data_IF_694823017870
#
_entry.id   IF_694823017870
#
_cell.length_a   1.000
_cell.length_b   1.000
_cell.length_c   1.000
_cell.angle_alpha   90.00
_cell.angle_beta   90.00
_cell.angle_gamma   90.00
#
_symmetry.space_group_name_H-M   'P 1'
#
loop_
_entity.id
_entity.type
_entity.pdbx_description
1 polymer ?
#
# COMPACT_ATOMS: atom_id res chain seq x y z
N UNK A 1 -37.51 15.58 79.53
CA UNK A 1 -37.52 16.45 78.17
C UNK A 1 -35.98 16.29 77.32
N UNK A 2 -35.02 15.37 77.69
CA UNK A 2 -34.21 15.28 76.79
C UNK A 2 -34.36 14.35 75.48
N UNK A 3 -35.38 13.04 75.48
CA UNK A 3 -35.82 12.23 74.40
C UNK A 3 -36.38 12.81 73.83
N UNK A 4 -37.76 13.92 74.18
CA UNK A 4 -38.35 14.21 72.53
C UNK A 4 -37.20 15.26 71.70
N UNK A 5 -36.44 15.51 72.54
CA UNK A 5 -35.74 16.69 71.47
C UNK A 5 -34.30 15.61 70.40
N UNK A 6 -34.22 14.32 71.08
CA UNK A 6 -33.34 13.80 70.08
C UNK A 6 -34.03 13.08 69.08
N UNK A 7 -36.01 12.38 69.49
CA UNK A 7 -36.42 12.30 68.45
C UNK A 7 -36.80 12.91 67.28
N UNK A 8 -37.02 14.12 67.63
CA UNK A 8 -37.29 15.07 66.54
C UNK A 8 -35.79 15.52 65.80
N UNK A 9 -35.02 15.72 66.60
CA UNK A 9 -33.22 15.89 65.51
C UNK A 9 -33.69 14.49 64.79
N UNK A 10 -33.95 13.33 65.30
CA UNK A 10 -33.19 11.94 64.17
C UNK A 10 -34.44 11.88 63.01
N UNK A 11 -36.22 12.26 63.42
CA UNK A 11 -36.71 12.39 62.99
C UNK A 11 -36.84 13.54 61.80
N UNK A 12 -36.18 14.40 61.90
CA UNK A 12 -35.41 15.54 60.93
C UNK A 12 -34.28 15.23 59.93
N UNK A 13 -33.56 14.24 60.73
CA UNK A 13 -32.30 13.52 60.05
C UNK A 13 -32.64 13.07 59.09
N UNK A 14 -33.32 12.28 59.05
CA UNK A 14 -34.00 11.04 58.29
C UNK A 14 -35.17 11.36 57.30
N UNK A 15 -36.05 12.53 57.43
CA UNK A 15 -36.24 13.11 56.22
C UNK A 15 -35.83 13.97 55.27
N UNK A 16 -34.45 15.16 55.86
CA UNK A 16 -33.56 15.32 54.90
C UNK A 16 -32.94 14.44 54.34
N UNK A 17 -32.35 13.54 54.72
CA UNK A 17 -32.05 11.99 54.19
C UNK A 17 -33.03 11.53 52.70
N UNK A 18 -33.86 11.22 52.75
CA UNK A 18 -34.76 10.95 52.36
C UNK A 18 -35.11 11.79 50.93
N UNK A 19 -35.02 13.13 50.94
CA UNK A 19 -35.69 14.11 49.96
C UNK A 19 -34.13 14.43 49.56
N UNK A 20 -33.09 14.33 49.58
CA UNK A 20 -31.75 14.70 49.16
C UNK A 20 -31.44 12.82 48.09
N UNK A 21 -32.26 11.62 48.90
CA UNK A 21 -31.89 10.51 47.98
C UNK A 21 -32.96 10.45 46.82
N UNK A 22 -33.92 10.55 46.94
CA UNK A 22 -34.75 11.48 46.08
C UNK A 22 -34.95 11.85 44.86
N UNK A 23 -34.00 13.16 45.23
CA UNK A 23 -33.57 14.38 44.16
C UNK A 23 -31.99 13.87 43.53
N UNK A 24 -31.53 13.16 44.25
CA UNK A 24 -30.11 12.90 43.50
C UNK A 24 -30.91 11.71 42.61
N UNK A 25 -31.76 10.99 42.55
CA UNK A 25 -32.16 9.26 42.02
C UNK A 25 -33.09 10.43 40.45
N UNK A 26 -33.97 11.40 40.56
CA UNK A 26 -34.12 11.96 39.87
C UNK A 26 -33.60 12.43 38.82
N UNK A 27 -32.31 13.10 39.16
CA UNK A 27 -31.19 13.64 38.74
C UNK A 27 -30.16 12.59 37.92
N UNK A 28 -30.33 11.58 38.60
CA UNK A 28 -29.29 10.36 37.50
C UNK A 28 -30.19 9.94 36.82
N UNK A 29 -31.58 10.10 36.84
CA UNK A 29 -32.47 9.45 35.55
C UNK A 29 -32.39 10.38 33.97
N UNK A 30 -32.31 11.42 34.28
CA UNK A 30 -32.15 12.87 33.50
C UNK A 30 -30.55 12.83 32.69
N UNK A 31 -30.01 12.20 33.62
CA UNK A 31 -28.61 12.07 33.04
C UNK A 31 -28.12 10.90 32.14
N UNK A 32 -28.95 9.87 32.68
CA UNK A 32 -28.52 8.50 32.15
C UNK A 32 -29.04 8.39 30.70
N UNK A 33 -30.83 9.60 30.55
CA UNK A 33 -31.18 9.61 29.53
C UNK A 33 -29.91 10.73 28.10
N UNK A 34 -29.32 11.24 28.78
CA UNK A 34 -28.18 11.81 28.01
C UNK A 34 -27.66 10.76 27.75
N UNK A 35 -26.73 10.20 28.52
CA UNK A 35 -25.94 9.52 28.19
C UNK A 35 -26.12 8.38 27.20
N UNK A 36 -27.51 7.36 27.08
CA UNK A 36 -28.09 7.02 26.61
C UNK A 36 -28.58 7.30 25.02
N UNK A 37 -28.93 8.55 24.65
CA UNK A 37 -28.91 9.22 23.94
C UNK A 37 -27.88 9.60 23.17
N UNK A 38 -26.63 9.59 23.81
CA UNK A 38 -25.51 9.57 23.08
C UNK A 38 -24.84 8.17 22.24
N UNK A 39 -25.57 7.20 23.11
CA UNK A 39 -24.88 5.80 22.58
C UNK A 39 -25.87 5.28 21.09
N UNK A 40 -27.66 5.91 21.30
CA UNK A 40 -28.96 5.61 20.15
C UNK A 40 -29.02 6.17 19.26
N UNK A 41 -28.63 7.60 19.69
CA UNK A 41 -29.06 8.86 18.82
C UNK A 41 -27.98 9.91 18.74
N UNK A 42 -26.66 9.39 17.89
CA UNK A 42 -25.42 9.84 18.06
C UNK A 42 -25.47 11.09 17.53
N UNK A 43 -26.70 11.46 16.81
CA UNK A 43 -26.66 13.22 15.81
C UNK A 43 -26.80 14.16 16.93
N UNK A 44 -28.15 13.73 17.89
CA UNK A 44 -28.18 14.97 18.98
C UNK A 44 -27.15 15.25 20.22
N UNK A 45 -26.15 14.60 20.19
CA UNK A 45 -25.19 14.98 21.32
C UNK A 45 -23.50 14.52 20.73
N UNK A 46 -23.40 15.30 19.46
CA UNK A 46 -22.18 14.83 18.37
C UNK A 46 -20.83 15.82 19.16
N UNK A 47 -20.97 16.67 19.48
CA UNK A 47 -19.81 17.66 19.78
C UNK A 47 -19.88 17.85 21.40
N UNK A 48 -18.35 17.92 22.02
CA UNK A 48 -18.24 18.30 23.10
C UNK A 48 -19.07 19.65 23.83
N UNK A 49 -19.23 20.62 23.23
CA UNK A 49 -19.63 21.72 23.68
C UNK A 49 -21.49 21.24 23.92
N UNK A 50 -21.94 20.89 22.86
CA UNK A 50 -23.65 20.44 22.94
C UNK A 50 -23.98 19.21 24.14
N UNK A 51 -23.06 18.68 24.58
CA UNK A 51 -22.81 17.74 25.65
C UNK A 51 -22.95 18.43 26.79
N UNK A 52 -22.01 19.59 26.65
CA UNK A 52 -21.98 20.41 27.50
C UNK A 52 -22.95 21.18 27.99
N UNK A 53 -23.71 21.71 27.31
CA UNK A 53 -25.24 22.57 27.13
C UNK A 53 -25.92 22.10 27.77
N UNK A 54 -25.97 20.11 27.24
CA UNK A 54 -27.45 19.44 27.69
C UNK A 54 -26.87 19.46 29.23
N UNK A 55 -26.14 18.99 29.84
CA UNK A 55 -25.23 18.84 31.50
C UNK A 55 -25.67 19.99 32.10
N UNK A 56 -25.38 21.18 31.37
CA UNK A 56 -25.59 22.45 32.46
C UNK A 56 -27.08 23.14 32.12
N UNK A 57 -27.67 22.45 31.20
CA UNK A 57 -28.96 23.14 31.32
C UNK A 57 -29.95 22.36 32.30
N UNK A 58 -29.59 21.10 32.51
CA UNK A 58 -30.49 19.89 33.10
C UNK A 58 -30.10 20.25 34.99
N UNK A 59 -28.55 20.56 34.94
CA UNK A 59 -27.95 21.13 36.60
C UNK A 59 -28.56 22.48 36.88
N UNK A 60 -28.42 23.61 36.07
CA UNK A 60 -29.16 24.86 36.29
C UNK A 60 -30.59 24.69 36.52
N UNK A 61 -31.74 24.20 36.00
CA UNK A 61 -32.43 23.96 36.37
C UNK A 61 -32.92 23.11 37.65
N UNK A 62 -32.44 22.06 37.81
CA UNK A 62 -32.72 20.99 39.15
C UNK A 62 -32.15 21.65 40.43
N UNK A 63 -31.20 22.44 40.87
CA UNK A 63 -30.94 23.77 41.73
C UNK A 63 -31.49 24.69 41.63
N UNK A 64 -32.30 25.15 40.22
CA UNK A 64 -32.36 26.22 40.37
C UNK A 64 -31.49 27.43 40.95
N UNK A 65 -29.80 27.00 39.49
CA UNK A 65 -29.16 28.15 39.95
C UNK A 65 -29.28 29.62 39.44
N UNK A 66 -28.53 29.77 39.50
CA UNK A 66 -28.08 31.68 38.68
C UNK A 66 -27.16 31.49 37.33
N UNK A 67 -26.51 30.46 37.76
CA UNK A 67 -25.61 30.43 36.09
C UNK A 67 -24.80 29.28 36.50
N UNK A 68 -24.54 28.63 35.51
CA UNK A 68 -23.52 26.88 35.79
C UNK A 68 -22.80 27.11 34.03
N UNK A 69 -21.38 27.00 34.51
CA UNK A 69 -20.26 27.19 33.11
C UNK A 69 -19.89 26.01 33.19
N UNK A 70 -19.55 25.94 31.57
CA UNK A 70 -18.79 24.36 31.99
C UNK A 70 -17.40 25.03 30.90
N UNK A 71 -16.40 24.95 31.18
CA UNK A 71 -14.83 24.34 30.96
C UNK A 71 -14.56 23.60 30.14
N UNK A 72 -13.95 23.63 29.09
CA UNK A 72 -12.86 22.41 28.81
C UNK A 72 -11.71 22.44 28.32
N UNK A 73 -10.40 21.83 28.68
CA UNK A 73 -9.21 22.14 28.43
C UNK A 73 -9.54 21.95 26.74
N UNK A 74 -8.40 23.05 25.91
CA UNK A 74 -8.01 23.11 24.77
C UNK A 74 -6.75 22.63 24.41
N UNK A 75 -6.37 22.48 23.20
CA UNK A 75 -4.68 22.21 22.35
C UNK A 75 -3.88 22.56 23.82
N UNK A 76 -4.29 23.88 23.98
CA UNK A 76 -2.98 25.21 24.33
C UNK A 76 -2.96 24.99 25.92
N UNK A 77 -3.16 23.98 26.26
CA UNK A 77 -3.67 23.68 27.70
C UNK A 77 -4.57 24.48 29.10
N UNK A 78 -5.06 25.11 28.14
CA UNK A 78 -5.49 26.30 28.57
C UNK A 78 -7.55 25.73 29.07
N UNK A 79 -8.43 26.79 29.94
CA UNK A 79 -9.41 26.00 30.18
C UNK A 79 -9.98 26.87 29.17
N UNK A 80 -10.99 26.69 28.55
CA UNK A 80 -11.80 27.61 27.09
C UNK A 80 -13.58 27.30 27.80
N UNK A 81 -14.09 28.70 27.77
CA UNK A 81 -15.71 27.93 28.28
C UNK A 81 -16.44 27.31 26.98
N UNK A 82 -16.69 26.35 27.35
CA UNK A 82 -17.75 25.54 26.63
C UNK A 82 -18.90 25.63 26.29
N UNK A 83 -19.54 26.11 27.32
CA UNK A 83 -21.21 26.43 27.57
C UNK A 83 -21.51 26.81 28.50
N UNK A 84 -22.43 28.05 28.45
CA UNK A 84 -22.73 28.90 29.78
C UNK A 84 -24.32 28.55 29.79
N UNK A 85 -25.42 28.58 30.73
CA UNK A 85 -26.67 28.60 30.83
C UNK A 85 -26.56 29.22 31.93
N UNK A 86 -27.53 30.52 31.97
CA UNK A 86 -27.87 31.82 32.92
C UNK A 86 -29.03 31.74 33.23
N UNK A 87 -29.56 32.19 34.06
CA UNK A 87 -31.19 32.23 34.58
C UNK A 87 -31.60 33.99 33.90
N UNK A 88 -32.90 33.82 33.16
CA UNK A 88 -33.26 35.08 32.84
C UNK A 88 -32.62 36.50 33.35
N UNK A 89 -33.12 36.44 34.94
CA UNK A 89 -32.78 37.20 35.35
C UNK A 89 -31.12 37.56 36.24
N UNK A 90 -30.29 36.77 35.50
CA UNK A 90 -29.36 37.06 35.75
C UNK A 90 -28.00 37.66 34.47
N UNK A 91 -27.39 38.64 34.75
CA UNK A 91 -26.30 39.19 33.91
C UNK A 91 -25.29 38.10 33.34
N UNK A 92 -25.89 37.94 32.45
CA UNK A 92 -24.32 36.98 31.72
C UNK A 92 -23.01 37.18 31.68
N UNK A 93 -23.00 38.52 31.75
CA UNK A 93 -21.19 38.99 31.52
C UNK A 93 -20.67 38.91 32.84
N UNK A 94 -21.40 39.53 34.13
CA UNK A 94 -21.17 39.37 35.64
C UNK A 94 -20.71 37.93 36.03
N UNK A 95 -21.75 37.21 35.25
CA UNK A 95 -21.83 35.24 35.65
C UNK A 95 -20.76 34.89 34.48
N UNK A 96 -20.22 35.04 33.70
CA UNK A 96 -18.50 34.75 32.81
C UNK A 96 -17.73 35.33 34.03
N UNK A 97 -17.47 37.15 34.14
CA UNK A 97 -16.54 37.37 34.88
C UNK A 97 -15.62 36.39 36.45
N UNK A 98 -17.12 35.90 36.99
CA UNK A 98 -16.91 35.18 38.23
C UNK A 98 -16.46 34.08 37.72
N UNK A 99 -17.34 33.67 36.71
CA UNK A 99 -17.18 32.06 36.55
C UNK A 99 -15.16 31.67 35.62
N UNK A 100 -14.80 33.06 35.30
CA UNK A 100 -13.64 32.27 34.73
C UNK A 100 -12.45 32.44 35.83
N UNK A 101 -13.08 33.47 36.72
CA UNK A 101 -12.07 33.36 38.05
C UNK A 101 -11.97 32.60 39.06
N UNK A 102 -13.03 31.90 39.34
CA UNK A 102 -13.50 30.45 39.56
C UNK A 102 -12.71 28.75 38.67
N UNK A 103 -12.86 29.56 38.10
CA UNK A 103 -12.17 28.40 36.42
C UNK A 103 -10.59 28.29 36.77
N UNK A 104 -9.97 29.14 36.66
CA UNK A 104 -8.84 29.56 36.97
C UNK A 104 -8.19 29.36 38.18
N UNK A 105 -8.69 29.44 39.22
CA UNK A 105 -8.53 28.75 40.46
C UNK A 105 -8.32 27.11 40.68
N UNK A 106 -9.17 26.52 39.74
CA UNK A 106 -9.37 25.08 39.70
C UNK A 106 -7.99 24.62 38.39
N UNK A 107 -7.83 25.29 37.85
CA UNK A 107 -6.79 25.37 36.94
C UNK A 107 -5.32 24.73 37.39
N UNK A 108 -5.16 26.74 38.22
CA UNK A 108 -4.03 26.39 38.83
C UNK A 108 -3.61 25.94 40.12
N UNK A 109 -4.43 25.61 40.87
CA UNK A 109 -4.66 24.45 41.67
C UNK A 109 -5.08 23.27 41.54
N UNK A 110 -5.03 22.97 40.90
CA UNK A 110 -5.69 21.65 40.57
C UNK A 110 -7.11 20.85 41.40
N UNK A 111 -7.18 21.51 42.18
CA UNK A 111 -8.48 21.64 43.06
C UNK A 111 -9.50 21.97 43.09
N UNK A 112 -10.41 21.73 43.45
CA UNK A 112 -11.95 22.10 43.58
C UNK A 112 -11.69 23.15 44.53
N UNK A 113 -12.96 24.10 44.35
CA UNK A 113 -12.83 26.14 44.85
C UNK A 113 -14.45 26.00 45.20
N UNK A 114 -14.65 26.67 46.60
CA UNK A 114 -15.28 27.08 46.87
C UNK A 114 -15.42 28.52 47.36
N UNK A 115 -16.48 29.32 46.90
CA UNK A 115 -16.47 30.77 47.36
C UNK A 115 -17.85 30.94 48.07
N UNK A 116 -17.89 31.91 49.17
CA UNK A 116 -19.02 32.15 49.90
C UNK A 116 -18.98 33.41 50.34
N UNK A 117 -19.85 34.10 50.31
CA UNK A 117 -19.71 35.62 50.36
C UNK A 117 -20.44 35.94 51.95
N UNK A 118 -20.87 35.05 52.41
CA UNK A 118 -21.51 35.41 54.12
C UNK A 118 -20.68 36.62 54.59
N UNK A 119 -22.08 36.85 55.11
CA UNK A 119 -21.21 38.39 56.50
C UNK A 119 -20.05 38.27 57.05
N UNK A 120 -20.03 37.03 58.13
CA UNK A 120 -18.72 36.59 58.45
C UNK A 120 -17.69 35.75 58.05
N UNK A 121 -17.48 35.78 56.45
CA UNK A 121 -16.38 34.98 56.10
C UNK A 121 -15.61 36.55 55.62
N UNK A 122 -14.15 36.04 56.14
CA UNK A 122 -13.21 36.85 55.71
C UNK A 122 -12.53 36.52 54.63
N UNK A 123 -13.19 36.10 53.51
CA UNK A 123 -12.88 36.07 51.76
C UNK A 123 -11.89 37.42 51.35
N UNK A 124 -10.64 36.92 50.80
CA UNK A 124 -9.57 38.26 50.41
C UNK A 124 -10.25 39.25 49.15
N UNK A 125 -9.80 40.50 50.10
CA UNK A 125 -10.18 41.83 48.87
C UNK A 125 -10.17 41.52 47.37
N UNK A 126 -9.82 41.13 47.06
CA UNK A 126 -10.06 40.34 45.86
C UNK A 126 -11.22 39.26 45.18
N UNK A 127 -11.40 38.29 45.99
CA UNK A 127 -12.37 38.13 46.08
C UNK A 127 -13.85 39.16 45.79
N UNK A 128 -13.78 39.46 46.68
CA UNK A 128 -15.11 40.91 46.70
C UNK A 128 -15.00 41.45 45.95
N UNK A 129 -14.17 42.10 45.25
CA UNK A 129 -14.06 42.93 44.12
C UNK A 129 -14.43 42.56 42.49
N UNK A 130 -14.20 40.88 42.82
CA UNK A 130 -14.45 40.54 41.46
C UNK A 130 -16.32 40.21 41.41
N UNK A 131 -16.91 39.87 42.54
CA UNK A 131 -18.36 39.96 43.16
C UNK A 131 -19.20 40.92 43.29
N UNK A 132 -17.85 42.05 43.64
CA UNK A 132 -18.87 43.35 43.91
C UNK A 132 -19.48 43.99 42.58
N UNK A 133 -21.47 44.38 42.84
CA UNK A 133 -22.21 44.68 42.20
C UNK A 133 -22.33 43.55 41.05
N UNK A 134 -22.65 42.07 41.40
CA UNK A 134 -23.02 41.31 40.38
C UNK A 134 -24.40 40.42 41.52
N UNK A 135 -24.48 41.01 42.69
CA UNK A 135 -25.82 40.28 43.05
C UNK A 135 -25.52 38.59 43.54
N UNK A 136 -24.35 37.87 42.51
CA UNK A 136 -23.88 36.81 43.28
C UNK A 136 -23.45 36.41 44.59
N UNK A 137 -23.83 36.20 45.42
CA UNK A 137 -23.19 35.35 46.93
C UNK A 137 -22.06 34.03 47.10
N UNK A 138 -22.13 33.57 45.96
CA UNK A 138 -21.54 32.81 46.19
C UNK A 138 -21.11 31.33 44.64
N UNK A 139 -20.21 30.68 44.83
CA UNK A 139 -19.75 30.07 43.68
C UNK A 139 -19.28 28.97 43.80
N UNK A 140 -19.00 27.76 42.97
CA UNK A 140 -18.53 26.45 43.41
C UNK A 140 -17.88 26.31 41.99
N UNK A 141 -16.72 25.55 42.15
CA UNK A 141 -15.59 24.93 40.89
C UNK A 141 -15.39 23.74 41.08
N UNK A 142 -15.53 22.78 40.15
CA UNK A 142 -15.43 21.43 40.16
C UNK A 142 -14.64 21.19 39.02
N UNK A 143 -13.20 20.64 39.44
CA UNK A 143 -12.51 19.46 38.16
C UNK A 143 -13.29 18.81 37.59
N UNK A 144 -13.33 18.83 36.67
CA UNK A 144 -13.63 17.46 35.65
C UNK A 144 -12.49 16.89 35.28
N UNK A 145 -12.36 15.44 36.15
CA UNK A 145 -10.78 14.95 35.91
C UNK A 145 -11.06 13.72 35.11
N UNK A 146 -10.12 13.46 34.04
CA UNK A 146 -10.19 12.13 33.48
C UNK A 146 -8.82 11.39 33.77
N UNK A 147 -8.27 10.29 34.14
CA UNK A 147 -7.30 9.33 34.26
C UNK A 147 -6.12 10.28 34.79
N UNK A 148 -6.73 11.08 35.90
CA UNK A 148 -5.55 11.74 36.82
C UNK A 148 -5.22 13.35 36.46
N UNK A 149 -5.75 13.61 34.99
CA UNK A 149 -5.96 15.05 34.62
C UNK A 149 -7.00 16.20 34.44
N UNK A 150 -6.81 16.88 34.90
CA UNK A 150 -8.00 17.81 34.34
C UNK A 150 -7.60 17.97 32.98
N UNK A 151 -9.35 17.26 32.89
CA UNK A 151 -9.94 18.25 31.41
C UNK A 151 -11.27 18.92 31.32
N UNK A 152 -11.33 19.30 32.35
CA UNK A 152 -12.41 20.82 32.28
C UNK A 152 -13.00 20.89 33.73
N UNK A 153 -13.65 21.81 33.85
CA UNK A 153 -14.58 22.63 35.43
C UNK A 153 -15.64 23.22 34.76
N UNK A 154 -16.37 22.41 36.15
CA UNK A 154 -17.67 23.20 35.93
C UNK A 154 -17.94 24.39 37.17
N UNK A 155 -18.20 24.89 36.36
CA UNK A 155 -18.50 26.47 37.61
C UNK A 155 -20.36 26.85 37.94
N UNK A 156 -20.16 26.02 39.29
CA UNK A 156 -21.89 26.63 39.48
C UNK A 156 -21.78 28.30 40.62
N UNK A 157 -22.85 29.25 39.86
CA UNK A 157 -22.95 30.34 40.83
C UNK A 157 -24.42 30.71 41.13
N UNK A 158 -24.59 31.20 41.93
CA UNK A 158 -25.92 31.61 42.71
C UNK A 158 -25.90 32.77 43.68
N UNK A 159 -26.99 33.77 43.39
CA UNK A 159 -27.24 34.75 44.67
C UNK A 159 -28.11 33.91 45.56
N UNK A 160 -27.90 32.58 45.99
CA UNK A 160 -28.71 32.06 46.91
C UNK A 160 -27.47 31.06 47.62
N UNK A 161 -26.46 30.99 48.60
CA UNK A 161 -25.66 30.16 48.99
C UNK A 161 -26.08 28.91 49.33
N UNK A 162 -27.79 28.74 49.94
CA UNK A 162 -28.24 27.87 50.40
C UNK A 162 -28.57 26.37 49.39
N UNK A 163 -28.58 27.16 48.07
CA UNK A 163 -29.10 26.53 46.76
C UNK A 163 -27.66 25.87 46.13
N UNK A 164 -26.66 26.43 46.45
CA UNK A 164 -24.92 25.64 46.17
C UNK A 164 -24.59 25.17 47.13
N UNK A 165 -24.96 25.04 48.43
CA UNK A 165 -24.63 24.01 49.30
C UNK A 165 -25.26 22.61 48.94
N UNK A 166 -27.04 22.66 48.84
CA UNK A 166 -27.62 21.63 47.66
C UNK A 166 -26.58 20.67 46.52
N UNK A 167 -26.78 21.68 45.77
CA UNK A 167 -25.72 21.76 44.58
C UNK A 167 -24.28 20.61 44.45
N UNK A 168 -23.80 21.28 45.56
CA UNK A 168 -22.01 20.75 45.65
C UNK A 168 -22.34 18.77 45.86
N UNK A 169 -23.12 18.23 46.57
CA UNK A 169 -22.98 16.88 46.41
C UNK A 169 -23.40 16.08 45.24
N UNK A 170 -24.42 17.00 44.09
CA UNK A 170 -25.13 16.57 43.21
C UNK A 170 -23.92 16.65 41.83
N UNK A 171 -23.22 17.98 42.26
CA UNK A 171 -22.18 18.08 41.14
C UNK A 171 -20.79 17.46 41.22
N UNK A 172 -20.84 16.92 42.05
CA UNK A 172 -19.78 15.68 42.41
C UNK A 172 -20.35 14.58 41.86
N UNK A 173 -21.52 13.98 41.93
CA UNK A 173 -21.67 12.98 41.52
C UNK A 173 -21.91 12.69 39.81
N UNK A 174 -22.14 13.81 39.22
CA UNK A 174 -22.52 14.53 37.87
C UNK A 174 -20.96 14.40 37.05
N UNK A 175 -19.58 14.47 38.05
CA UNK A 175 -18.55 15.05 37.31
C UNK A 175 -18.31 13.48 36.34
N UNK A 176 -18.83 12.21 36.87
CA UNK A 176 -18.31 11.33 36.18
C UNK A 176 -19.00 10.71 34.68
N UNK A 177 -20.08 10.87 35.20
CA UNK A 177 -21.02 10.77 33.46
C UNK A 177 -20.26 11.75 32.33
N UNK A 178 -20.72 12.90 32.68
CA UNK A 178 -19.96 13.92 31.95
C UNK A 178 -18.58 13.40 31.27
N UNK A 179 -17.57 12.95 32.25
CA UNK A 179 -16.29 12.66 31.51
C UNK A 179 -16.57 11.34 30.78
N UNK A 180 -17.59 10.52 30.89
CA UNK A 180 -18.08 9.59 30.01
C UNK A 180 -18.74 9.94 28.58
N UNK A 181 -19.36 11.44 28.82
CA UNK A 181 -20.27 11.61 27.44
C UNK A 181 -19.06 12.44 27.33
N UNK A 182 -18.50 13.51 27.36
CA UNK A 182 -17.51 13.93 26.86
C UNK A 182 -16.29 12.60 26.09
N UNK A 183 -15.78 11.89 26.54
CA UNK A 183 -15.43 10.49 26.22
C UNK A 183 -15.77 10.02 24.78
N UNK A 184 -17.41 10.02 24.70
CA UNK A 184 -17.80 9.34 23.66
C UNK A 184 -18.20 10.22 22.44
N UNK A 185 -18.04 11.49 22.64
CA UNK A 185 -18.38 12.46 21.58
C UNK A 185 -17.12 12.53 21.31
N UNK A 186 -16.09 12.67 22.12
CA UNK A 186 -14.48 12.70 21.23
C UNK A 186 -13.89 11.34 20.42
N UNK A 187 -14.60 10.18 20.96
CA UNK A 187 -14.39 9.02 20.07
C UNK A 187 -15.34 9.24 18.92
N UNK A 188 -16.38 9.48 18.86
CA UNK A 188 -17.62 9.72 18.08
C UNK A 188 -16.85 10.72 16.53
N UNK A 189 -16.42 11.65 17.23
CA UNK A 189 -15.95 12.34 15.97
C UNK A 189 -15.01 11.93 15.01
N UNK A 190 -13.99 11.89 16.41
CA UNK A 190 -12.36 10.83 15.50
C UNK A 190 -12.85 9.84 14.51
N UNK A 191 -13.91 9.29 15.00
CA UNK A 191 -14.80 8.02 14.32
C UNK A 191 -15.38 8.48 12.75
N UNK A 192 -16.18 9.57 13.00
CA UNK A 192 -16.98 10.04 12.11
C UNK A 192 -15.58 10.73 10.82
N UNK A 193 -14.50 11.56 11.44
CA UNK A 193 -13.48 11.74 10.58
C UNK A 193 -12.62 10.61 9.40
N UNK A 194 -12.07 10.05 10.33
CA UNK A 194 -12.07 8.37 9.81
C UNK A 194 -12.56 7.64 8.75
N UNK A 195 -13.83 7.77 9.20
CA UNK A 195 -14.59 7.01 8.29
C UNK A 195 -14.52 7.85 6.96
N UNK A 196 -14.91 9.55 7.01
CA UNK A 196 -14.57 10.42 5.85
C UNK A 196 -13.59 9.71 4.98
N UNK A 197 -12.10 10.09 5.96
CA UNK A 197 -11.13 10.02 5.28
C UNK A 197 -10.91 8.24 4.48
N UNK A 198 -11.81 7.55 5.19
CA UNK A 198 -11.99 6.08 4.39
C UNK A 198 -12.48 6.06 2.82
N UNK A 199 -13.70 6.57 2.94
CA UNK A 199 -14.60 6.94 1.79
C UNK A 199 -13.77 7.41 0.91
N UNK A 200 -12.89 8.44 1.19
CA UNK A 200 -12.08 9.20 0.02
C UNK A 200 -11.17 8.10 -0.70
N UNK A 201 -9.92 7.43 0.40
CA UNK A 201 -9.40 6.90 -0.33
C UNK A 201 -9.61 5.45 -0.80
N UNK A 202 -11.15 5.46 -0.60
CA UNK A 202 -11.90 4.07 -1.58
C UNK A 202 -12.27 4.83 -2.65
N UNK A 203 -12.90 6.03 -3.24
CA UNK A 203 -13.10 6.52 -4.10
C UNK A 203 -11.86 7.32 -5.18
N UNK A 204 -10.64 7.25 -4.39
CA UNK A 204 -9.47 7.88 -5.31
C UNK A 204 -8.94 6.43 -5.64
N UNK A 205 -8.64 5.32 -4.68
CA UNK A 205 -8.64 4.08 -5.35
C UNK A 205 -9.24 3.34 -6.52
N UNK A 206 -10.77 3.13 -6.38
CA UNK A 206 -11.68 3.03 -7.38
C UNK A 206 -10.81 3.76 -9.08
N UNK A 207 -10.91 5.17 -8.64
CA UNK A 207 -10.61 5.70 -10.08
C UNK A 207 -9.43 5.19 -10.30
N UNK A 208 -8.30 5.73 -9.94
CA UNK A 208 -6.99 4.74 -10.38
C UNK A 208 -7.09 3.42 -10.66
N UNK A 209 -7.99 2.09 -10.51
CA UNK A 209 -8.09 0.86 -10.51
C UNK A 209 -8.89 1.08 -11.81
N UNK A 210 -9.62 1.93 -11.79
CA UNK A 210 -10.11 2.03 -13.51
C UNK A 210 -9.64 2.28 -14.33
N UNK A 211 -8.94 3.65 -14.23
CA UNK A 211 -7.73 3.88 -15.03
C UNK A 211 -6.54 3.39 -15.38
N UNK A 212 -6.37 2.14 -14.78
CA UNK A 212 -4.89 1.12 -14.85
C UNK A 212 -5.94 -0.04 -15.82
N UNK A 213 -6.65 -0.04 -15.24
CA UNK A 213 -7.48 -1.08 -16.34
C UNK A 213 -7.21 -1.13 -17.50
N UNK A 214 -8.05 0.45 -17.79
CA UNK A 214 -8.02 1.20 -19.16
C UNK A 214 -6.79 1.09 -19.94
N UNK A 215 -5.89 0.93 -19.32
CA UNK A 215 -4.58 1.64 -19.80
C UNK A 215 -3.91 0.53 -19.68
N UNK A 216 -4.35 -0.62 -19.45
CA UNK A 216 -3.97 -2.06 -19.63
C UNK A 216 -4.47 -2.50 -20.50
N UNK A 217 -6.06 -2.69 -20.77
CA UNK A 217 -6.70 -3.08 -22.19
C UNK A 217 -5.69 -2.16 -23.51
N UNK A 218 -5.49 -1.20 -22.84
CA UNK A 218 -4.81 -0.48 -24.52
C UNK A 218 -3.71 -0.69 -24.94
N UNK A 219 -2.87 -0.81 -24.06
CA UNK A 219 -1.69 -1.42 -24.19
C UNK A 219 -1.64 -3.18 -24.83
N UNK A 220 -2.83 -3.90 -24.30
CA UNK A 220 -2.70 -5.41 -24.66
C UNK A 220 -3.65 -5.46 -26.10
N UNK A 221 -4.42 -4.25 -26.39
CA UNK A 221 -4.93 -4.17 -27.97
C UNK A 221 -3.57 -3.68 -28.69
N UNK A 222 -3.06 -2.57 -28.13
CA UNK A 222 -1.70 -1.89 -29.51
C UNK A 222 -0.60 -3.38 -29.57
N UNK A 223 -0.05 -3.93 -28.39
CA UNK A 223 0.46 -5.30 -28.12
C UNK A 223 -0.16 -6.41 -29.43
N UNK A 224 -1.42 -6.47 -29.14
CA UNK A 224 -2.32 -7.92 -29.90
C UNK A 224 -2.32 -7.42 -31.48
N UNK A 225 -2.87 -5.62 -32.28
CA UNK A 225 -2.24 -5.31 -33.43
C UNK A 225 -0.93 -5.19 -33.97
N UNK A 226 0.15 -5.28 -32.93
CA UNK A 226 2.12 -5.31 -33.53
C UNK A 226 1.86 -6.70 -33.47
N UNK A 227 1.43 -7.42 -33.15
CA UNK A 227 1.61 -8.91 -33.38
C UNK A 227 1.13 -9.24 -34.99
N UNK A 228 -0.30 -9.24 -34.97
CA UNK A 228 -0.79 -9.62 -36.11
C UNK A 228 -0.12 -8.57 -37.24
N UNK A 229 0.39 -7.08 -37.53
CA UNK A 229 0.83 -6.33 -38.22
C UNK A 229 1.94 -7.13 -39.26
N UNK A 230 3.00 -7.21 -37.97
CA UNK A 230 3.69 -8.39 -38.36
C UNK A 230 4.06 -9.75 -38.53
N UNK A 231 2.94 -10.39 -38.45
CA UNK A 231 2.81 -11.88 -38.91
C UNK A 231 2.29 -11.51 -40.23
N UNK A 232 1.38 -10.53 -40.45
CA UNK A 232 1.34 -10.23 -41.75
C UNK A 232 2.51 -9.67 -42.73
N UNK A 233 3.06 -8.70 -42.10
CA UNK A 233 4.87 -8.23 -42.83
C UNK A 233 5.54 -9.44 -43.71
N UNK A 234 5.46 -10.18 -42.28
CA UNK A 234 5.96 -11.61 -42.77
C UNK A 234 5.78 -12.57 -43.63
N UNK A 235 4.09 -12.52 -44.16
CA UNK A 235 4.16 -13.25 -44.64
C UNK A 235 4.19 -12.66 -46.22
N UNK A 236 4.31 -11.69 -46.43
CA UNK A 236 3.92 -10.91 -47.50
C UNK A 236 5.71 -10.68 -48.31
N UNK A 237 6.86 -10.59 -46.96
CA UNK A 237 7.85 -10.17 -46.95
C UNK A 237 8.73 -11.71 -47.88
N UNK A 238 7.99 -12.89 -47.17
CA UNK A 238 8.47 -14.20 -47.29
C UNK A 238 8.49 -14.46 -48.78
N UNK A 239 7.39 -14.38 -49.86
CA UNK A 239 7.05 -14.30 -50.96
C UNK A 239 8.22 -14.04 -51.96
N UNK A 240 8.17 -12.55 -52.16
CA UNK A 240 9.59 -11.94 -53.22
C UNK A 240 10.34 -12.73 -52.54
N UNK A 241 10.85 -12.78 -51.30
CA UNK A 241 12.02 -13.25 -51.16
C UNK A 241 12.66 -14.82 -51.17
N UNK A 242 11.41 -15.85 -51.07
CA UNK A 242 11.87 -16.72 -51.76
C UNK A 242 11.63 -16.67 -53.00
N UNK A 243 11.37 -15.91 -53.94
CA UNK A 243 11.29 -15.81 -55.57
C UNK A 243 12.91 -15.57 -55.33
N UNK A 244 13.34 -14.60 -55.28
CA UNK A 244 15.00 -14.01 -54.94
C UNK A 244 16.10 -15.31 -55.00
N UNK A 245 15.99 -16.15 -53.74
CA UNK A 245 16.50 -17.20 -53.60
C UNK A 245 16.68 -18.25 -54.50
N UNK A 246 15.27 -18.48 -54.57
CA UNK A 246 15.10 -19.41 -56.10
C UNK A 246 15.61 -19.51 -57.18
N UNK A 247 15.78 -17.82 -57.84
CA UNK A 247 16.64 -17.46 -58.90
C UNK A 247 17.77 -17.29 -58.64
N UNK A 248 18.14 -17.11 -57.41
CA UNK A 248 19.67 -17.09 -57.60
C UNK A 248 20.41 -18.75 -57.27
N UNK A 249 19.38 -19.60 -56.57
CA UNK A 249 19.65 -20.89 -56.37
C UNK A 249 19.75 -21.49 -57.92
N UNK A 250 18.65 -21.45 -58.89
CA UNK A 250 19.04 -21.48 -60.31
C UNK A 250 19.97 -21.23 -60.71
N UNK A 251 20.51 -19.74 -60.75
CA UNK A 251 21.71 -19.17 -61.31
C UNK A 251 22.72 -19.78 -61.13
N UNK A 252 23.26 -20.35 -59.81
CA UNK A 252 24.32 -21.09 -58.90
C UNK A 252 24.54 -22.58 -59.70
N UNK A 253 23.09 -23.14 -59.64
CA UNK A 253 23.05 -24.58 -60.29
C UNK A 253 23.27 -24.85 -61.50
N UNK A 254 22.36 -24.23 -62.24
CA UNK A 254 22.16 -24.42 -63.58
C UNK A 254 22.65 -23.34 -64.81
N UNK A 255 23.36 -22.64 -64.50
CA UNK A 255 24.09 -21.21 -65.61
C UNK A 255 25.55 -21.50 -65.33
N UNK A 256 26.18 -21.18 -66.52
CA UNK A 256 27.86 -21.46 -66.87
C UNK A 256 27.92 -19.50 -65.99
N UNK A 257 27.99 -19.20 -64.86
CA UNK A 257 28.13 -17.79 -64.07
C UNK A 257 30.11 -17.91 -64.32
N UNK A 258 30.07 -16.80 -64.87
CA UNK A 258 31.47 -16.12 -64.34
C UNK A 258 32.42 -16.26 -63.00
N UNK A 259 33.43 -16.33 -62.82
CA UNK A 259 33.70 -16.08 -61.38
C UNK A 259 32.96 -14.85 -60.40
N UNK A 260 33.50 -13.75 -61.27
CA UNK A 260 32.38 -12.83 -60.22
C UNK A 260 30.76 -12.58 -60.62
N UNK A 261 30.02 -13.08 -61.29
CA UNK A 261 28.32 -13.66 -61.21
C UNK A 261 28.54 -14.85 -60.04
N UNK A 262 29.20 -15.76 -60.52
CA UNK A 262 28.74 -16.22 -59.02
C UNK A 262 29.08 -16.13 -57.56
N UNK A 263 30.37 -14.89 -57.41
CA UNK A 263 29.69 -14.33 -55.98
C UNK A 263 29.36 -13.22 -55.82
N UNK A 264 28.58 -12.77 -56.62
CA UNK A 264 27.60 -12.04 -56.53
C UNK A 264 25.95 -12.70 -56.49
N UNK A 265 25.74 -14.06 -56.67
CA UNK A 265 24.64 -15.15 -56.60
C UNK A 265 24.84 -15.78 -55.11
N UNK A 266 26.20 -15.69 -54.86
CA UNK A 266 26.18 -16.46 -53.63
C UNK A 266 25.59 -15.33 -51.95
N UNK A 267 26.59 -13.84 -52.33
CA UNK A 267 26.25 -13.29 -51.13
C UNK A 267 24.55 -12.14 -51.24
N UNK A 268 24.27 -12.48 -52.57
CA UNK A 268 22.34 -12.78 -52.58
C UNK A 268 21.66 -13.51 -51.88
N UNK A 269 22.18 -14.57 -52.13
CA UNK A 269 21.40 -15.94 -51.34
C UNK A 269 21.56 -15.70 -49.70
N UNK A 270 23.24 -15.76 -49.50
CA UNK A 270 23.31 -15.36 -48.02
C UNK A 270 22.93 -14.37 -47.63
N UNK A 271 22.16 -13.36 -48.21
CA UNK A 271 22.06 -11.91 -47.69
C UNK A 271 20.48 -12.38 -47.58
N UNK A 272 20.01 -12.75 -48.28
CA UNK A 272 18.70 -13.20 -48.65
C UNK A 272 17.90 -14.51 -47.40
N UNK A 273 19.10 -14.99 -47.36
CA UNK A 273 18.84 -16.29 -45.79
C UNK A 273 18.75 -15.58 -44.63
N UNK A 274 19.95 -14.57 -44.80
CA UNK A 274 19.89 -13.67 -43.53
C UNK A 274 18.46 -13.10 -43.28
N UNK A 275 18.41 -12.05 -44.22
CA UNK A 275 17.07 -11.08 -43.76
C UNK A 275 15.73 -12.31 -43.56
N UNK A 276 15.17 -13.39 -44.07
CA UNK A 276 14.72 -14.46 -43.88
C UNK A 276 14.38 -14.83 -42.57
N UNK A 277 15.76 -14.82 -41.88
CA UNK A 277 15.62 -15.44 -40.34
C UNK A 277 15.49 -14.46 -39.86
N UNK A 278 15.85 -13.14 -39.78
CA UNK A 278 15.80 -11.70 -39.37
C UNK A 278 14.35 -11.64 -39.03
N UNK A 279 13.59 -11.54 -40.24
CA UNK A 279 12.32 -11.42 -40.60
C UNK A 279 11.12 -12.18 -39.29
N UNK A 280 11.94 -13.68 -39.25
CA UNK A 280 10.98 -14.77 -38.74
C UNK A 280 11.23 -14.34 -37.44
N UNK A 281 12.33 -14.30 -37.02
CA UNK A 281 12.93 -14.15 -35.18
C UNK A 281 12.00 -12.75 -34.85
N UNK A 282 11.52 -11.56 -35.45
CA UNK A 282 10.61 -10.68 -35.01
C UNK A 282 9.11 -10.71 -35.09
N UNK A 283 8.84 -11.85 -35.44
CA UNK A 283 7.65 -11.98 -35.73
C UNK A 283 7.46 -13.51 -34.43
N UNK A 284 8.18 -13.83 -34.33
CA UNK A 284 8.37 -14.86 -32.69
C UNK A 284 8.80 -13.90 -31.47
N UNK A 285 9.57 -12.84 -31.96
CA UNK A 285 9.42 -12.06 -30.75
C UNK A 285 8.30 -11.07 -30.09
N UNK A 286 7.43 -10.98 -31.28
CA UNK A 286 6.30 -9.93 -31.29
C UNK A 286 5.01 -11.15 -30.92
N UNK A 287 4.79 -12.10 -31.54
CA UNK A 287 4.18 -13.23 -30.31
C UNK A 287 4.08 -13.33 -29.11
N UNK A 288 5.67 -13.51 -28.87
CA UNK A 288 5.80 -13.32 -27.00
C UNK A 288 6.05 -12.83 -26.33
N UNK A 289 5.49 -11.79 -26.53
CA UNK A 289 5.75 -10.38 -26.03
C UNK A 289 4.10 -10.56 -25.94
N UNK A 290 3.35 -10.16 -27.10
CA UNK A 290 1.73 -10.83 -26.82
C UNK A 290 1.19 -11.71 -26.22
N UNK A 291 1.86 -12.52 -25.24
CA UNK A 291 1.43 -13.83 -24.79
C UNK A 291 1.01 -14.86 -25.40
N UNK A 292 1.04 -14.92 -26.87
CA UNK A 292 0.41 -15.80 -28.22
C UNK A 292 1.47 -16.77 -27.86
N UNK A 293 2.09 -17.34 -27.14
CA UNK A 293 3.20 -18.55 -27.07
C UNK A 293 2.04 -19.59 -26.74
N UNK A 294 1.68 -20.43 -27.40
CA UNK A 294 1.35 -21.43 -27.15
C UNK A 294 2.86 -22.80 -26.94
N UNK A 295 2.12 -23.60 -26.02
CA UNK A 295 3.13 -24.92 -25.36
C UNK A 295 2.99 -25.97 -26.04
N UNK A 296 3.46 -26.50 -26.56
CA UNK A 296 3.54 -27.90 -26.47
C UNK A 296 4.20 -29.00 -25.86
N UNK A 297 3.34 -29.05 -24.72
CA UNK A 297 3.91 -30.20 -23.77
C UNK A 297 3.92 -31.98 -23.88
N UNK A 298 5.47 -32.27 -24.80
CA UNK A 298 5.30 -33.16 -24.07
C UNK A 298 6.68 -34.08 -23.74
N UNK A 299 6.81 -35.60 -23.33
CA UNK A 299 7.93 -36.09 -22.80
C UNK A 299 9.40 -36.27 -24.01
N UNK A 300 10.56 -35.78 -23.44
CA UNK A 300 11.33 -36.28 -24.22
C UNK A 300 12.67 -36.30 -23.97
N UNK A 301 13.81 -37.13 -24.14
CA UNK A 301 15.50 -37.09 -23.63
C UNK A 301 15.90 -36.37 -24.00
N UNK A 302 16.53 -35.65 -22.86
CA UNK A 302 17.16 -34.35 -23.26
C UNK A 302 18.53 -34.97 -23.62
N UNK A 303 19.11 -35.81 -24.03
CA UNK A 303 20.20 -36.47 -24.34
C UNK A 303 20.05 -36.35 -26.04
N UNK A 304 18.83 -37.16 -26.26
CA UNK A 304 19.00 -36.92 -27.83
C UNK A 304 18.67 -35.16 -28.42
N UNK A 305 17.69 -34.57 -27.61
CA UNK A 305 17.65 -33.22 -27.85
C UNK A 305 18.65 -32.50 -27.65
N UNK A 306 19.71 -32.66 -27.02
CA UNK A 306 20.82 -31.85 -27.15
C UNK A 306 22.05 -32.47 -27.96
N UNK A 307 21.98 -33.47 -28.16
CA UNK A 307 23.00 -34.18 -29.20
C UNK A 307 22.40 -33.49 -30.84
N UNK A 308 20.91 -33.36 -31.11
CA UNK A 308 20.32 -32.63 -32.37
C UNK A 308 20.85 -31.48 -32.59
N UNK A 309 20.86 -30.96 -31.42
CA UNK A 309 21.04 -28.80 -31.46
C UNK A 309 22.28 -28.91 -31.22
N UNK A 310 23.40 -29.60 -30.90
CA UNK A 310 24.37 -29.57 -31.09
C UNK A 310 25.29 -30.03 -32.13
N UNK A 311 24.48 -31.05 -32.94
CA UNK A 311 24.46 -31.14 -34.93
C UNK A 311 24.20 -29.85 -35.66
N UNK A 312 23.17 -29.19 -35.07
CA UNK A 312 22.65 -28.10 -35.84
C UNK A 312 23.35 -27.21 -35.80
N UNK A 313 24.08 -26.22 -35.03
CA UNK A 313 24.84 -25.56 -34.41
C UNK A 313 26.36 -26.26 -35.49
N UNK A 314 26.84 -27.31 -35.63
CA UNK A 314 27.97 -27.95 -36.13
C UNK A 314 28.71 -26.93 -37.18
N UNK A 315 27.86 -27.03 -38.01
CA UNK A 315 28.35 -26.41 -39.13
C UNK A 315 29.03 -24.53 -38.88
N UNK A 316 28.31 -24.07 -37.88
CA UNK A 316 28.70 -22.65 -37.35
C UNK A 316 30.44 -23.08 -36.58
N UNK A 317 30.05 -23.70 -36.07
CA UNK A 317 31.68 -24.10 -35.33
C UNK A 317 32.47 -24.51 -36.15
N UNK A 318 32.34 -25.86 -37.42
CA UNK A 318 33.48 -25.83 -38.17
C UNK A 318 33.80 -25.07 -38.94
N UNK A 319 32.77 -23.52 -39.59
CA UNK A 319 33.59 -22.17 -39.81
C UNK A 319 34.08 -21.70 -39.37
N UNK A 320 34.15 -21.93 -38.09
CA UNK A 320 34.76 -20.67 -37.14
C UNK A 320 36.19 -21.49 -36.27
N UNK A 321 36.28 -22.52 -36.63
CA UNK A 321 37.04 -23.46 -36.07
C UNK A 321 37.09 -23.11 -34.43
N UNK A 322 35.80 -24.10 -34.13
CA UNK A 322 35.59 -23.98 -32.57
C UNK A 322 35.15 -25.05 -32.64
N UNK A 323 35.64 -25.57 -31.60
CA UNK A 323 35.43 -27.51 -31.06
C UNK A 323 33.86 -27.21 -30.00
N UNK A 324 33.35 -27.92 -30.34
CA UNK A 324 31.85 -28.23 -29.27
C UNK A 324 32.23 -29.93 -28.21
N UNK A 325 32.24 -29.40 -26.97
CA UNK A 325 32.08 -30.47 -26.48
C UNK A 325 30.73 -30.40 -25.13
N UNK A 326 29.61 -31.47 -26.09
CA UNK A 326 28.59 -31.57 -25.46
C UNK A 326 28.34 -32.68 -24.85
N UNK A 327 27.92 -32.71 -23.37
CA UNK A 327 27.77 -34.32 -22.48
C UNK A 327 26.62 -33.58 -21.93
N UNK A 328 26.31 -35.03 -21.67
CA UNK A 328 24.75 -35.41 -20.68
C UNK A 328 24.58 -36.60 -19.61
N UNK A 329 24.56 -35.85 -18.74
CA UNK A 329 24.48 -36.53 -17.19
C UNK A 329 23.90 -37.70 -17.75
N UNK A 330 24.00 -39.06 -16.77
CA UNK A 330 23.17 -40.01 -17.49
C UNK A 330 21.84 -39.90 -16.54
N UNK A 331 21.78 -38.73 -15.34
CA UNK A 331 20.58 -38.77 -14.57
C UNK A 331 19.54 -37.13 -15.54
N UNK A 332 20.26 -36.61 -16.06
CA UNK A 332 19.51 -35.84 -16.82
C UNK A 332 17.91 -36.41 -17.64
N UNK A 333 18.16 -37.83 -18.07
CA UNK A 333 17.28 -38.50 -18.28
C UNK A 333 15.77 -37.79 -19.56
N UNK A 334 14.35 -38.10 -19.13
CA UNK A 334 13.53 -37.48 -19.45
C UNK A 334 13.02 -36.46 -19.00
N UNK A 335 12.56 -35.45 -19.44
CA UNK A 335 11.24 -33.86 -19.11
C UNK A 335 10.34 -33.87 -19.84
N UNK A 336 9.23 -33.06 -19.08
CA UNK A 336 8.41 -32.82 -19.99
C UNK A 336 7.94 -31.45 -20.31
N UNK A 337 8.36 -30.95 -21.30
CA UNK A 337 8.12 -29.67 -22.09
C UNK A 337 8.15 -29.37 -23.09
N UNK A 338 8.08 -28.02 -23.62
CA UNK A 338 8.02 -28.05 -25.24
C UNK A 338 9.27 -27.81 -25.80
N UNK A 339 9.66 -29.29 -26.61
CA UNK A 339 10.96 -29.49 -26.84
C UNK A 339 11.46 -28.54 -27.58
N UNK A 340 10.49 -28.18 -28.94
CA UNK A 340 10.94 -27.18 -29.93
C UNK A 340 11.67 -25.75 -29.77
N UNK A 341 10.73 -25.18 -28.66
CA UNK A 341 11.53 -24.11 -27.86
C UNK A 341 12.26 -24.74 -26.85
N UNK A 342 12.47 -25.11 -26.35
CA UNK A 342 13.66 -24.94 -25.95
C UNK A 342 15.20 -25.90 -26.58
N UNK A 343 14.71 -26.17 -27.98
CA UNK A 343 15.62 -26.32 -28.95
C UNK A 343 16.12 -24.91 -29.60
N UNK A 344 15.20 -24.46 -29.89
CA UNK A 344 15.53 -22.71 -30.31
C UNK A 344 16.18 -21.78 -29.19
N UNK A 345 15.86 -22.14 -27.62
CA UNK A 345 16.99 -21.50 -26.45
C UNK A 345 18.17 -21.85 -26.76
N UNK A 346 18.00 -23.02 -26.72
CA UNK A 346 19.85 -23.86 -26.75
C UNK A 346 20.46 -23.51 -27.60
N UNK A 347 19.64 -23.39 -29.36
CA UNK A 347 20.25 -23.25 -30.63
C UNK A 347 20.98 -21.83 -30.46
N UNK A 348 19.91 -20.62 -30.14
CA UNK A 348 20.40 -19.09 -29.79
C UNK A 348 21.66 -18.87 -29.11
N UNK A 349 21.53 -19.74 -27.99
CA UNK A 349 22.88 -19.35 -26.76
C UNK A 349 24.68 -20.44 -27.49
N UNK A 350 24.09 -21.47 -28.18
CA UNK A 350 25.18 -22.37 -28.72
C UNK A 350 25.51 -21.18 -29.98
N UNK A 351 25.14 -20.90 -30.89
CA UNK A 351 25.39 -19.91 -31.57
C UNK A 351 26.13 -18.77 -31.56
N UNK A 352 25.61 -18.39 -30.00
CA UNK A 352 26.15 -16.89 -29.68
C UNK A 352 27.72 -17.23 -28.94
N UNK A 353 27.27 -18.09 -27.92
CA UNK A 353 29.31 -18.78 -27.58
C UNK A 353 29.78 -19.10 -29.16
N UNK A 354 29.65 -19.87 -29.88
CA UNK A 354 30.65 -19.70 -30.67
C UNK A 354 30.69 -18.51 -31.64
N UNK A 355 30.08 -17.65 -31.71
CA UNK A 355 30.05 -16.19 -32.26
C UNK A 355 31.17 -15.47 -31.78
N UNK A 356 30.97 -15.72 -30.08
CA UNK A 356 32.19 -15.02 -29.22
C UNK A 356 33.38 -15.49 -29.16
N UNK A 357 33.44 -16.91 -29.34
CA UNK A 357 34.62 -17.95 -28.52
C UNK A 357 36.02 -17.71 -29.88
N UNK A 358 37.20 -16.93 -29.67
CA UNK A 358 37.89 -17.03 -30.55
C UNK A 358 38.19 -18.57 -31.34
N UNK A 359 39.20 -18.54 -32.61
CA UNK A 359 39.50 -19.27 -33.73
C UNK A 359 40.49 -21.05 -32.46
N UNK A 360 40.03 -22.06 -32.73
CA UNK A 360 40.95 -22.97 -32.07
C UNK A 360 39.58 -23.41 -30.28
N UNK A 361 39.11 -22.34 -30.10
CA UNK A 361 38.66 -22.15 -28.39
C UNK A 361 37.45 -23.63 -28.64
N UNK A 362 37.14 -24.17 -27.46
CA UNK A 362 36.35 -24.94 -26.95
C UNK A 362 35.12 -24.17 -26.48
N UNK A 363 33.68 -24.36 -27.03
CA UNK A 363 32.42 -24.48 -25.91
C UNK A 363 31.86 -25.83 -25.49
N UNK A 364 31.62 -25.96 -24.21
CA UNK A 364 31.35 -26.93 -23.47
C UNK A 364 29.87 -26.56 -23.21
N UNK A 365 29.36 -27.30 -23.30
CA UNK A 365 28.03 -27.69 -22.91
C UNK A 365 27.96 -28.65 -22.50
N UNK A 366 26.75 -28.84 -20.90
CA UNK A 366 26.43 -30.01 -20.02
C UNK A 366 25.09 -29.79 -19.76
N UNK A 367 24.38 -30.88 -19.64
CA UNK A 367 23.14 -31.07 -19.12
C UNK A 367 23.21 -32.05 -18.39
N UNK A 368 22.60 -31.87 -17.02
CA UNK A 368 22.33 -32.22 -15.92
C UNK A 368 21.22 -32.10 -14.83
N UNK A 369 20.54 -33.14 -14.29
CA UNK A 369 18.88 -32.32 -13.13
C UNK A 369 20.16 -32.13 -11.94
N UNK A 370 19.58 -31.07 -11.70
CA UNK A 370 20.57 -30.73 -10.37
C UNK A 370 19.19 -30.87 -8.91
N UNK A 371 18.15 -31.39 -9.02
CA UNK A 371 16.87 -32.22 -8.57
C UNK A 371 15.93 -33.18 -9.14
N UNK A 372 15.48 -33.82 -9.08
CA UNK A 372 14.44 -34.52 -9.55
C UNK A 372 13.59 -34.03 -10.13
N UNK A 373 13.13 -32.23 -10.23
CA UNK A 373 12.25 -31.23 -10.84
C UNK A 373 12.87 -31.00 -11.37
N UNK A 374 14.34 -30.74 -11.40
CA UNK A 374 15.10 -29.43 -12.25
C UNK A 374 16.20 -29.83 -12.95
N UNK A 375 15.90 -29.50 -14.66
CA UNK A 375 16.91 -29.34 -15.61
C UNK A 375 17.60 -28.77 -15.56
N UNK A 376 19.34 -28.73 -15.59
CA UNK A 376 19.92 -27.50 -15.56
C UNK A 376 20.85 -27.78 -16.38
N UNK A 377 21.05 -26.84 -17.81
CA UNK A 377 21.94 -27.18 -18.87
C UNK A 377 22.80 -25.77 -18.76
N UNK A 378 24.04 -26.05 -18.51
CA UNK A 378 25.47 -25.28 -18.68
C UNK A 378 26.35 -24.95 -19.74
N UNK A 379 26.11 -24.00 -19.88
CA UNK A 379 27.09 -23.24 -21.48
C UNK A 379 28.36 -22.68 -21.28
N UNK A 380 29.41 -23.00 -21.72
CA UNK A 380 30.43 -22.05 -21.27
C UNK A 380 31.33 -22.02 -22.35
N UNK A 381 31.64 -20.45 -22.59
CA UNK A 381 32.07 -20.16 -23.76
C UNK A 381 33.76 -19.77 -23.48
N UNK A 382 34.83 -19.74 -24.17
CA UNK A 382 36.18 -18.84 -23.96
C UNK A 382 36.36 -17.74 -24.71
N UNK A 383 35.41 -16.56 -24.81
CA UNK A 383 34.92 -15.26 -25.35
C UNK A 383 35.67 -14.24 -24.32
N UNK A 384 35.70 -12.99 -25.03
CA UNK A 384 36.33 -12.14 -24.48
C UNK A 384 35.55 -11.94 -23.29
N UNK A 385 36.02 -11.73 -22.00
CA UNK A 385 35.03 -11.00 -20.83
C UNK A 385 34.15 -9.93 -21.05
N UNK A 386 32.87 -10.17 -20.77
CA UNK A 386 31.74 -9.31 -20.57
C UNK A 386 32.16 -7.50 -19.70
N UNK A 387 32.20 -6.55 -19.79
CA UNK A 387 32.09 -5.82 -18.78
C UNK A 387 31.12 -5.60 -17.91
N UNK A 388 29.57 -5.82 -18.50
CA UNK A 388 28.41 -6.18 -18.06
C UNK A 388 27.12 -7.09 -18.80
N UNK A 389 27.22 -7.95 -17.97
CA UNK A 389 26.94 -9.44 -18.62
C UNK A 389 25.23 -9.09 -17.98
N UNK A 390 24.98 -8.26 -17.53
CA UNK A 390 23.47 -7.89 -16.94
C UNK A 390 22.35 -7.34 -18.73
N UNK A 391 23.48 -6.43 -18.71
CA UNK A 391 22.67 -5.75 -20.40
C UNK A 391 23.11 -6.70 -21.39
N UNK A 392 23.28 -8.27 -21.86
CA UNK A 392 23.08 -8.77 -23.30
C UNK A 392 22.07 -9.42 -23.45
N UNK A 393 20.62 -9.11 -22.67
CA UNK A 393 19.70 -9.65 -22.99
C UNK A 393 18.90 -7.86 -23.09
N UNK A 394 19.00 -6.74 -22.71
CA UNK A 394 18.99 -5.42 -23.44
C UNK A 394 18.67 -5.31 -24.47
N UNK A 395 17.78 -5.10 -25.27
CA UNK A 395 17.03 -4.41 -26.33
C UNK A 395 18.36 -3.11 -26.58
N UNK A 396 19.76 -3.18 -27.31
CA UNK A 396 20.38 -2.31 -27.56
C UNK A 396 19.53 -1.14 -28.53
N UNK A 397 19.21 -0.16 -28.36
CA UNK A 397 18.83 0.83 -29.25
C UNK A 397 19.29 0.74 -30.27
N UNK A 398 18.51 0.60 -31.69
CA UNK A 398 18.85 0.43 -32.50
C UNK A 398 19.39 1.71 -33.58
N UNK A 399 20.12 2.66 -32.45
CA UNK A 399 20.63 3.62 -33.27
C UNK A 399 21.95 3.66 -33.80
N UNK A 400 23.28 2.67 -33.56
CA UNK A 400 23.95 2.31 -34.01
C UNK A 400 24.44 1.48 -35.02
N UNK A 401 25.07 1.81 -35.88
CA UNK A 401 24.96 0.72 -36.98
C UNK A 401 26.59 0.17 -37.13
N UNK A 402 26.55 -0.89 -35.86
CA UNK A 402 27.56 -1.66 -36.20
C UNK A 402 28.19 -2.27 -37.36
N UNK A 403 29.19 -1.95 -37.88
CA UNK A 403 29.65 -2.66 -38.72
C UNK A 403 30.03 -3.89 -39.22
N UNK A 404 30.11 -4.47 -37.94
CA UNK A 404 30.59 -5.98 -37.88
C UNK A 404 29.41 -7.29 -38.03
N UNK A 405 27.98 -6.88 -38.04
CA UNK A 405 27.37 -8.12 -38.37
C UNK A 405 26.84 -8.67 -36.91
N UNK A 406 26.75 -8.13 -35.55
CA UNK A 406 26.87 -8.73 -34.31
C UNK A 406 25.20 -8.50 -34.21
N UNK A 407 24.64 -7.85 -34.35
CA UNK A 407 22.90 -7.70 -34.67
C UNK A 407 21.91 -8.53 -34.33
N UNK A 408 22.45 -9.64 -35.18
CA UNK A 408 21.31 -11.19 -35.17
C UNK A 408 21.55 -12.26 -34.16
N UNK A 409 22.73 -12.05 -33.40
CA UNK A 409 23.00 -12.78 -32.36
C UNK A 409 21.91 -12.37 -31.51
N UNK A 410 22.06 -10.90 -31.40
CA UNK A 410 21.62 -10.32 -30.30
C UNK A 410 20.02 -10.41 -30.35
N UNK A 411 19.06 -10.28 -31.06
CA UNK A 411 17.70 -10.43 -31.01
C UNK A 411 17.41 -12.14 -30.75
N UNK A 412 18.67 -12.91 -31.15
CA UNK A 412 18.71 -14.20 -30.57
C UNK A 412 18.34 -14.38 -29.25
N UNK A 413 19.06 -13.89 -29.04
CA UNK A 413 19.06 -13.92 -27.29
C UNK A 413 18.06 -13.27 -26.40
N UNK A 414 17.50 -12.53 -26.93
CA UNK A 414 16.12 -11.81 -26.51
C UNK A 414 15.25 -12.82 -26.44
N UNK A 415 15.15 -13.25 -27.32
CA UNK A 415 14.02 -14.17 -28.20
C UNK A 415 14.05 -15.37 -27.10
N UNK A 416 15.61 -16.36 -26.57
CA UNK A 416 15.41 -17.19 -25.73
C UNK A 416 15.32 -16.78 -24.48
N UNK A 417 16.20 -15.56 -23.82
CA UNK A 417 15.16 -14.85 -22.70
C UNK A 417 13.68 -15.17 -22.57
N UNK A 418 13.27 -14.58 -23.21
CA UNK A 418 11.38 -14.46 -23.46
C UNK A 418 10.78 -16.32 -23.42
N UNK A 419 11.69 -16.71 -24.48
CA UNK A 419 11.29 -17.93 -24.76
C UNK A 419 11.33 -19.07 -23.20
N UNK A 420 12.78 -18.64 -22.08
CA UNK A 420 12.66 -19.27 -21.06
C UNK A 420 11.93 -19.06 -19.94
N UNK A 421 11.47 -17.61 -20.02
CA UNK A 421 10.45 -16.90 -19.27
C UNK A 421 8.89 -18.10 -19.61
N UNK A 422 8.74 -17.94 -20.82
CA UNK A 422 7.45 -18.80 -21.35
C UNK A 422 7.69 -20.65 -20.89
N UNK A 423 8.83 -20.99 -20.40
CA UNK A 423 9.02 -22.43 -20.35
C UNK A 423 9.54 -22.36 -18.57
N UNK A 424 9.16 -21.21 -17.95
CA UNK A 424 9.02 -21.01 -16.01
C UNK A 424 10.61 -21.42 -16.20
N UNK A 425 11.24 -21.12 -16.92
CA UNK A 425 12.95 -21.48 -16.45
C UNK A 425 13.45 -20.27 -15.91
N UNK A 426 14.81 -20.07 -15.34
CA UNK A 426 15.42 -19.41 -15.45
C UNK A 426 16.87 -18.90 -15.86
N UNK A 427 17.44 -17.91 -16.51
CA UNK A 427 18.71 -17.39 -16.91
C UNK A 427 19.35 -17.06 -16.05
N UNK A 428 21.01 -17.73 -15.29
CA UNK A 428 22.27 -17.01 -14.82
C UNK A 428 23.15 -16.94 -15.74
N UNK A 429 23.57 -16.08 -15.67
CA UNK A 429 25.14 -15.47 -16.58
C UNK A 429 26.31 -15.51 -15.15
N UNK A 430 27.14 -16.49 -15.55
CA UNK A 430 28.44 -15.98 -14.23
C UNK A 430 29.52 -15.26 -15.81
N UNK A 431 30.28 -14.67 -15.20
CA UNK A 431 31.53 -13.99 -15.89
C UNK A 431 32.72 -13.87 -14.58
N UNK A 432 32.98 -14.42 -13.57
CA UNK A 432 33.82 -14.95 -12.47
C UNK A 432 35.21 -15.22 -13.07
N UNK A 433 35.04 -16.44 -14.07
CA UNK A 433 35.91 -16.66 -14.62
C UNK A 433 36.86 -15.70 -15.33
N UNK A 434 38.09 -15.84 -15.92
CA UNK A 434 39.12 -14.66 -16.09
C UNK A 434 38.91 -14.56 -17.27
N UNK A 435 38.22 -15.94 -18.37
CA UNK A 435 37.80 -15.34 -20.24
C UNK A 435 36.47 -16.43 -20.03
N UNK A 436 35.53 -15.92 -20.99
CA UNK A 436 34.58 -16.69 -20.95
C UNK A 436 33.37 -16.25 -20.69
N UNK A 437 32.03 -16.74 -20.95
CA UNK A 437 30.75 -16.18 -20.24
C UNK A 437 30.13 -17.64 -20.23
N UNK A 438 29.62 -18.19 -18.89
CA UNK A 438 29.49 -18.91 -18.35
C UNK A 438 27.53 -18.74 -18.49
N UNK A 439 26.58 -19.43 -18.84
CA UNK A 439 25.07 -19.21 -19.16
C UNK A 439 24.60 -20.88 -18.48
N UNK A 440 23.72 -20.57 -17.50
CA UNK A 440 23.00 -21.44 -16.95
C UNK A 440 21.53 -21.44 -16.95
N UNK A 441 21.06 -22.03 -17.38
CA UNK A 441 19.43 -22.36 -17.97
C UNK A 441 19.02 -23.33 -16.61
N UNK A 442 18.38 -23.07 -16.06
CA UNK A 442 17.18 -23.91 -15.38
C UNK A 442 16.35 -23.79 -15.11
N UNK A 443 15.22 -25.11 -15.41
CA UNK A 443 14.12 -25.48 -16.54
C UNK A 443 13.46 -26.20 -15.21
N UNK A 444 12.25 -26.05 -15.18
CA UNK A 444 11.34 -27.63 -14.50
C UNK A 444 11.43 -28.38 -15.44
N UNK A 445 11.88 -29.88 -14.94
CA UNK A 445 11.81 -31.18 -15.43
C UNK A 445 9.93 -31.33 -15.69
N UNK A 446 9.05 -31.24 -15.04
CA UNK A 446 7.46 -31.32 -15.17
C UNK A 446 6.84 -29.57 -15.40
N UNK A 447 5.94 -29.88 -16.13
CA UNK A 447 4.91 -28.42 -15.53
C UNK A 447 4.85 -28.11 -14.44
N UNK A 448 4.86 -27.16 -14.16
CA UNK A 448 4.27 -26.44 -12.57
C UNK A 448 2.48 -26.43 -13.07
N UNK A 449 1.82 -27.13 -12.50
CA UNK A 449 0.58 -27.16 -12.55
C UNK A 449 0.08 -25.85 -11.67
N UNK A 450 -0.42 -24.76 -12.53
CA UNK A 450 -1.18 -23.21 -12.12
C UNK A 450 -2.25 -23.85 -11.87
#
# INVERSE_FOLDING_TARGET
MNARAEKSLNESSGEEGAAVSDELTALGAEVVDILYAQVFAPGEYATEETVCAAFSEILLRHWNLCCLITYLRGEDGRLHESAIHTHPHMDETAGRRVGQYLAGIVEESGRECRVWLDEEAGGADEVRAIFAGTGIKGGIALPIMARGAIIGAIVAISSHPERLRAADRGLRFIAAPIVIALGNARRAAALNEQREQIEQLIAELRERGGALEEANLELQRVSRYRSLFLARMSHELRTPLTAILGFSEILLEHENLTGPQQRYCEKIQTSGLKLQSSVKQLVDLSRLEAGQAELFLHEFSVREMLRETCGAVGRLAEKKDVKLDCTTAPEAGTIVSDEGKLRQVLYNFFAHAIARSPVGATVRINAFKRTSAELCVELRDEGEPLADAAHIFDAVEMDAPNENGTNMNELGLIIAQRLVAVLNGRIALDTAAPRGLTVRLELPAYPTKE
#
